data_IF_175606910026
#
_entry.id   IF_175606910026
#
_cell.length_a   1.000
_cell.length_b   1.000
_cell.length_c   1.000
_cell.angle_alpha   90.00
_cell.angle_beta   90.00
_cell.angle_gamma   90.00
#
_symmetry.space_group_name_H-M   'P 1'
#
loop_
_entity.id
_entity.type
_entity.pdbx_description
1 polymer ?
#
# COMPACT_ATOMS: atom_id res chain seq x y z
N UNK A 1 -11.46 17.75 -22.07
CA UNK A 1 -12.19 16.09 -21.11
C UNK A 1 -11.16 15.36 -21.54
N UNK A 2 -10.93 15.02 -23.10
CA UNK A 2 -9.57 14.06 -23.51
C UNK A 2 -8.26 14.41 -23.20
N UNK A 3 -8.01 15.81 -23.45
CA UNK A 3 -6.66 16.33 -23.08
C UNK A 3 -6.15 16.58 -21.37
N UNK A 4 -7.47 16.57 -21.08
CA UNK A 4 -6.94 16.39 -19.24
C UNK A 4 -6.99 14.98 -18.60
N UNK A 5 -7.43 13.81 -19.30
CA UNK A 5 -6.93 12.89 -18.79
C UNK A 5 -5.86 12.12 -19.31
N UNK A 6 -5.62 12.63 -20.59
CA UNK A 6 -4.07 12.87 -21.16
C UNK A 6 -3.09 12.60 -20.03
N UNK A 7 -3.37 14.13 -19.95
CA UNK A 7 -2.13 14.96 -18.91
C UNK A 7 -2.02 14.16 -17.60
N UNK A 8 -2.97 14.10 -17.21
CA UNK A 8 -3.10 13.31 -15.60
C UNK A 8 -2.65 12.02 -15.82
N UNK A 9 -2.65 10.58 -16.97
CA UNK A 9 -1.94 9.90 -17.15
C UNK A 9 -0.66 10.07 -17.17
N UNK A 10 0.19 10.73 -17.95
CA UNK A 10 1.33 11.14 -18.38
C UNK A 10 2.12 11.40 -16.72
N UNK A 11 1.33 12.55 -16.45
CA UNK A 11 2.09 12.54 -15.00
C UNK A 11 2.09 11.09 -14.08
N UNK A 12 1.45 10.85 -14.11
CA UNK A 12 1.63 9.72 -13.50
C UNK A 12 2.28 8.45 -13.72
N UNK A 13 2.18 8.43 -15.04
CA UNK A 13 3.20 7.61 -15.43
C UNK A 13 4.99 7.82 -15.30
N UNK A 14 5.16 9.36 -15.59
CA UNK A 14 6.82 9.92 -14.96
C UNK A 14 6.61 9.70 -13.92
N UNK A 15 6.04 10.23 -12.80
CA UNK A 15 6.20 10.58 -11.41
C UNK A 15 6.37 9.76 -10.39
N UNK A 16 5.39 9.05 -10.62
CA UNK A 16 4.83 7.98 -9.72
C UNK A 16 4.96 6.18 -10.56
N UNK A 17 5.30 6.43 -11.73
CA UNK A 17 5.63 4.78 -11.69
C UNK A 17 4.70 3.77 -12.08
N UNK A 18 3.01 4.51 -12.70
CA UNK A 18 2.67 3.49 -12.50
C UNK A 18 1.59 3.45 -14.06
N UNK A 19 2.53 2.32 -14.43
CA UNK A 19 1.56 1.87 -15.55
C UNK A 19 0.00 2.20 -16.36
N UNK A 20 0.52 3.25 -17.56
CA UNK A 20 -0.61 3.88 -18.17
C UNK A 20 -2.11 2.85 -18.26
N UNK A 21 -1.59 1.31 -18.85
CA UNK A 21 -2.95 -0.01 -18.85
C UNK A 21 -3.07 -0.16 -17.70
N UNK A 22 -2.86 -0.12 -16.75
CA UNK A 22 -3.41 -0.43 -15.08
C UNK A 22 -4.22 1.15 -14.53
N UNK A 23 -3.97 2.19 -15.32
CA UNK A 23 -4.66 3.27 -14.97
C UNK A 23 -5.78 3.41 -15.74
N UNK A 24 -5.32 3.18 -16.80
CA UNK A 24 -7.22 2.97 -17.49
C UNK A 24 -7.87 1.81 -17.35
N UNK A 25 -7.27 0.50 -17.32
CA UNK A 25 -8.46 -0.51 -16.71
C UNK A 25 -9.24 0.05 -15.53
N UNK A 26 -8.15 0.43 -14.93
CA UNK A 26 -9.13 1.23 -12.69
C UNK A 26 -10.17 1.67 -13.16
N UNK A 27 -9.71 2.93 -14.60
CA UNK A 27 -10.62 4.17 -14.31
C UNK A 27 -12.05 3.35 -15.34
N UNK A 28 -11.38 2.61 -16.49
CA UNK A 28 -12.78 1.90 -16.76
C UNK A 28 -13.44 1.12 -15.93
N UNK A 29 -12.88 0.04 -15.04
CA UNK A 29 -13.54 -0.34 -13.94
C UNK A 29 -14.70 0.52 -13.08
N UNK A 30 -14.02 1.52 -12.83
CA UNK A 30 -14.75 2.58 -11.94
C UNK A 30 -16.13 3.00 -12.45
N UNK A 31 -15.44 3.34 -13.69
CA UNK A 31 -16.98 4.17 -14.35
C UNK A 31 -17.64 3.28 -14.97
N UNK A 32 -17.60 1.78 -15.28
CA UNK A 32 -18.64 0.79 -15.04
C UNK A 32 -19.28 1.03 -13.71
N UNK A 33 -18.96 0.70 -13.03
CA UNK A 33 -19.24 0.60 -11.61
C UNK A 33 -20.21 1.44 -10.89
N UNK A 34 -19.70 3.01 -11.81
CA UNK A 34 -20.45 4.09 -11.26
C UNK A 34 -22.04 4.55 -11.94
N UNK A 35 -21.52 4.54 -13.15
CA UNK A 35 -22.73 4.36 -14.47
C UNK A 35 -23.99 2.97 -14.08
N UNK A 36 -23.53 1.96 -13.68
CA UNK A 36 -24.44 1.10 -12.82
C UNK A 36 -25.31 1.14 -12.08
N UNK A 37 -24.36 2.11 -11.35
CA UNK A 37 -25.46 2.89 -9.86
C UNK A 37 -25.96 4.09 -10.11
N UNK A 38 -25.52 4.35 -10.94
CA UNK A 38 -26.26 6.29 -11.70
C UNK A 38 -27.62 6.06 -12.89
N UNK A 39 -27.62 6.66 -13.88
CA UNK A 39 -28.87 6.72 -14.50
C UNK A 39 -29.12 5.92 -15.56
N UNK A 40 -28.12 4.35 -15.40
CA UNK A 40 -28.46 3.37 -16.28
C UNK A 40 -29.10 2.28 -15.06
N UNK A 41 -28.93 2.49 -14.24
CA UNK A 41 -29.78 1.51 -13.25
C UNK A 41 -29.92 0.05 -13.77
N UNK A 42 -29.92 -0.78 -14.08
CA UNK A 42 -29.85 -2.49 -14.47
C UNK A 42 -29.49 -2.55 -16.18
N UNK A 43 -28.61 -1.55 -16.49
CA UNK A 43 -27.81 -1.99 -17.81
C UNK A 43 -26.30 -2.43 -17.44
N UNK A 44 -26.10 -3.49 -18.16
CA UNK A 44 -24.79 -3.58 -18.38
C UNK A 44 -24.04 -2.41 -19.59
N UNK A 45 -22.87 -1.84 -18.97
CA UNK A 45 -22.75 -0.92 -20.06
C UNK A 45 -20.87 -1.67 -20.43
N UNK A 46 -20.40 -1.56 -21.40
CA UNK A 46 -19.18 -1.24 -22.03
C UNK A 46 -18.76 -0.18 -22.49
N UNK A 47 -17.41 -0.14 -21.15
CA UNK A 47 -16.84 0.89 -21.58
C UNK A 47 -14.85 0.60 -21.69
N UNK A 48 -14.88 1.88 -23.18
CA UNK A 48 -12.99 1.72 -23.45
C UNK A 48 -12.88 3.49 -23.41
N UNK A 49 -11.43 2.90 -23.45
CA UNK A 49 -10.74 4.25 -23.06
C UNK A 49 -9.24 3.95 -23.72
N UNK A 50 -9.63 4.82 -24.98
CA UNK A 50 -8.02 4.90 -26.21
C UNK A 50 -7.03 5.20 -25.34
N UNK A 51 -5.73 3.90 -25.24
CA UNK A 51 -4.37 4.83 -24.51
C UNK A 51 -4.03 6.01 -25.26
N UNK A 52 -3.93 6.28 -26.80
CA UNK A 52 -3.75 7.16 -27.11
C UNK A 52 -3.86 9.02 -27.00
N UNK A 53 -5.05 9.10 -26.90
CA UNK A 53 -5.64 10.07 -27.21
C UNK A 53 -6.76 10.23 -26.03
N UNK A 54 -6.58 9.24 -25.05
CA UNK A 54 -7.22 9.38 -23.98
C UNK A 54 -9.23 9.86 -24.54
N UNK A 55 -9.93 9.01 -26.05
CA UNK A 55 -11.48 8.99 -26.24
C UNK A 55 -11.74 7.90 -25.60
N UNK A 56 -13.34 8.34 -24.79
CA UNK A 56 -13.92 7.42 -24.19
C UNK A 56 -14.99 6.77 -24.86
N UNK A 57 -15.35 5.96 -25.56
CA UNK A 57 -16.45 4.77 -26.21
C UNK A 57 -17.49 4.26 -24.62
N UNK A 58 -18.53 4.52 -24.95
CA UNK A 58 -19.51 4.00 -24.62
C UNK A 58 -20.76 2.97 -24.99
N UNK A 59 -20.85 1.79 -24.79
CA UNK A 59 -21.60 1.41 -25.28
C UNK A 59 -22.82 0.33 -24.29
N UNK A 60 -24.40 0.52 -24.51
CA UNK A 60 -24.82 -0.76 -23.39
C UNK A 60 -25.21 -2.03 -24.16
N UNK A 61 -24.79 -2.63 -23.46
CA UNK A 61 -25.54 -4.03 -23.79
C UNK A 61 -27.18 -4.32 -23.39
N UNK A 62 -27.84 -4.53 -24.59
CA UNK A 62 -28.81 -4.96 -24.82
C UNK A 62 -29.43 -6.01 -25.25
N UNK A 63 -30.72 -6.85 -24.82
CA UNK A 63 -31.06 -8.11 -25.18
C UNK A 63 -31.98 -7.98 -26.30
N UNK A 64 -32.17 -8.74 -27.19
CA UNK A 64 -32.80 -8.60 -28.43
C UNK A 64 -33.69 -9.84 -28.37
N UNK A 65 -35.09 -8.88 -28.19
CA UNK A 65 -36.22 -9.59 -27.76
C UNK A 65 -37.50 -9.63 -28.95
N UNK A 66 -38.88 -10.00 -28.81
CA UNK A 66 -39.56 -9.84 -29.48
C UNK A 66 -40.87 -8.97 -29.19
N UNK A 67 -40.69 -9.02 -27.95
CA UNK A 67 -41.76 -8.10 -26.76
C UNK A 67 -40.72 -7.00 -25.89
N UNK A 68 -40.83 -6.06 -25.88
CA UNK A 68 -39.75 -5.00 -25.20
C UNK A 68 -41.12 -4.65 -23.97
N UNK A 69 -40.29 -5.25 -22.78
CA UNK A 69 -40.44 -5.33 -21.74
C UNK A 69 -40.16 -3.78 -21.09
N UNK A 70 -38.89 -3.86 -21.02
CA UNK A 70 -37.85 -2.75 -20.88
C UNK A 70 -37.18 -1.68 -21.57
N UNK A 71 -37.14 -0.88 -22.30
CA UNK A 71 -36.62 -0.13 -23.45
C UNK A 71 -35.11 0.00 -23.00
N UNK A 72 -34.89 0.15 -21.71
CA UNK A 72 -33.39 0.10 -21.63
C UNK A 72 -32.32 -1.20 -21.36
N UNK A 73 -32.96 -1.81 -21.12
CA UNK A 73 -32.31 -3.01 -21.19
C UNK A 73 -32.79 -4.17 -22.36
N UNK A 74 -33.78 -4.18 -23.36
CA UNK A 74 -34.11 -4.52 -24.65
C UNK A 74 -34.14 -4.06 -25.51
N UNK A 75 -34.39 -4.58 -26.80
CA UNK A 75 -34.38 -4.45 -27.91
C UNK A 75 -35.44 -5.37 -28.98
N UNK A 76 -35.99 -4.36 -29.74
CA UNK A 76 -36.92 -4.90 -30.65
C UNK A 76 -35.97 -5.83 -31.63
N UNK A 77 -36.30 -6.68 -32.37
CA UNK A 77 -35.54 -7.68 -33.71
C UNK A 77 -35.38 -6.67 -34.61
N UNK A 78 -36.71 -5.88 -35.04
CA UNK A 78 -35.67 -5.24 -36.27
C UNK A 78 -35.18 -4.01 -35.83
N UNK A 79 -34.83 -3.35 -34.68
CA UNK A 79 -34.07 -2.25 -34.24
C UNK A 79 -32.69 -3.06 -33.96
N UNK A 80 -32.22 -4.25 -33.99
CA UNK A 80 -31.60 -5.02 -33.67
C UNK A 80 -30.44 -5.31 -35.08
N UNK A 81 -31.60 -5.93 -35.82
CA UNK A 81 -30.93 -5.94 -37.19
C UNK A 81 -30.56 -4.27 -37.87
N UNK A 82 -30.75 -3.48 -37.58
CA UNK A 82 -30.42 -1.87 -38.01
C UNK A 82 -29.42 -1.89 -37.62
N UNK A 83 -28.80 -2.07 -36.03
CA UNK A 83 -27.71 -2.23 -35.37
C UNK A 83 -26.44 -3.10 -35.95
N UNK A 84 -26.73 -4.28 -36.11
CA UNK A 84 -26.18 -5.58 -36.16
C UNK A 84 -26.79 -6.38 -37.32
N UNK A 85 -26.56 -6.50 -38.44
CA UNK A 85 -27.16 -6.95 -39.85
C UNK A 85 -26.76 -8.89 -39.25
N UNK A 86 -28.21 -9.39 -39.19
CA UNK A 86 -28.38 -11.06 -38.68
C UNK A 86 -28.24 -11.18 -37.13
N UNK A 87 -29.03 -10.03 -36.37
CA UNK A 87 -28.91 -9.98 -34.63
C UNK A 87 -30.30 -11.21 -35.02
N UNK A 88 -30.75 -11.95 -33.75
CA UNK A 88 -31.43 -12.57 -33.67
C UNK A 88 -32.20 -12.61 -32.55
N UNK A 89 -33.35 -12.86 -31.90
CA UNK A 89 -34.19 -13.02 -30.47
C UNK A 89 -32.89 -13.60 -30.08
N UNK A 90 -32.96 -13.12 -28.72
CA UNK A 90 -31.90 -13.73 -27.68
C UNK A 90 -30.60 -13.33 -27.81
N UNK A 91 -29.95 -12.62 -28.62
CA UNK A 91 -28.34 -11.76 -28.73
C UNK A 91 -28.41 -10.47 -28.07
N UNK A 92 -27.40 -10.48 -27.22
CA UNK A 92 -26.65 -9.32 -26.79
C UNK A 92 -25.91 -8.49 -27.89
N UNK A 93 -26.50 -7.11 -28.00
CA UNK A 93 -25.72 -6.38 -28.73
C UNK A 93 -25.41 -5.03 -28.12
N UNK A 94 -24.23 -4.63 -28.24
CA UNK A 94 -23.73 -3.59 -27.81
C UNK A 94 -24.36 -2.14 -29.00
N UNK A 95 -25.10 -1.33 -28.33
CA UNK A 95 -25.81 -0.02 -28.90
C UNK A 95 -24.47 0.97 -28.01
N UNK A 96 -24.13 1.95 -28.98
CA UNK A 96 -23.35 3.01 -28.96
C UNK A 96 -24.22 3.97 -27.92
N UNK A 97 -23.24 4.98 -27.13
CA UNK A 97 -23.94 5.64 -26.04
C UNK A 97 -23.08 6.83 -25.80
N UNK A 98 -23.79 7.98 -25.99
CA UNK A 98 -22.81 9.65 -25.87
C UNK A 98 -22.25 9.74 -24.51
N UNK A 99 -21.16 9.36 -24.49
CA UNK A 99 -20.49 9.72 -23.23
C UNK A 99 -20.31 10.53 -22.49
N UNK A 100 -20.74 11.96 -23.09
CA UNK A 100 -21.48 12.81 -22.83
C UNK A 100 -22.78 13.18 -21.79
N UNK A 101 -23.46 11.89 -21.26
CA UNK A 101 -24.30 11.97 -20.55
C UNK A 101 -24.15 11.13 -19.51
N UNK A 102 -22.75 11.23 -19.58
CA UNK A 102 -21.90 10.34 -18.35
C UNK A 102 -21.12 11.62 -17.54
N UNK A 103 -21.21 12.95 -18.01
CA UNK A 103 -20.03 13.53 -18.05
C UNK A 103 -19.96 13.67 -16.18
N UNK A 104 -20.86 14.72 -15.65
CA UNK A 104 -20.07 14.96 -14.40
C UNK A 104 -19.67 13.60 -13.11
N UNK A 105 -20.46 12.39 -13.57
CA UNK A 105 -20.42 11.28 -12.49
C UNK A 105 -19.20 11.07 -12.94
N UNK A 106 -18.76 10.72 -14.38
CA UNK A 106 -17.54 10.33 -14.82
C UNK A 106 -16.09 10.89 -14.23
N UNK A 107 -16.65 12.27 -14.09
CA UNK A 107 -15.22 12.68 -14.03
C UNK A 107 -15.07 12.72 -11.96
N UNK A 108 -15.86 13.00 -11.46
CA UNK A 108 -15.73 12.51 -9.71
C UNK A 108 -15.22 10.94 -9.86
N UNK A 109 -15.66 10.45 -10.55
CA UNK A 109 -15.83 8.72 -10.15
C UNK A 109 -14.42 8.65 -10.80
N UNK A 110 -13.81 9.00 -11.86
CA UNK A 110 -12.75 9.00 -12.83
C UNK A 110 -11.33 9.44 -11.77
N UNK A 111 -11.94 10.77 -11.28
CA UNK A 111 -10.85 11.07 -9.74
C UNK A 111 -10.82 10.41 -8.53
N UNK A 112 -11.72 9.62 -8.47
CA UNK A 112 -11.98 9.10 -7.17
C UNK A 112 -10.95 7.70 -7.42
N UNK A 113 -11.04 7.00 -8.69
CA UNK A 113 -10.53 5.74 -9.19
C UNK A 113 -8.88 6.29 -9.16
N UNK A 114 -8.83 7.37 -9.69
CA UNK A 114 -7.23 7.59 -9.78
C UNK A 114 -6.75 7.30 -8.63
N UNK A 115 -7.14 8.19 -7.56
CA UNK A 115 -6.84 8.53 -6.14
C UNK A 115 -6.96 7.11 -5.52
N UNK A 116 -7.77 6.63 -5.67
CA UNK A 116 -7.45 4.82 -4.74
C UNK A 116 -6.39 3.91 -5.54
N UNK A 117 -6.15 4.53 -6.54
CA UNK A 117 -5.27 3.16 -7.41
C UNK A 117 -3.42 3.64 -7.18
N UNK A 118 -3.79 5.01 -7.05
CA UNK A 118 -2.31 5.56 -6.43
C UNK A 118 -2.27 5.80 -5.02
N UNK A 119 -3.04 5.24 -4.33
CA UNK A 119 -3.13 4.55 -3.13
C UNK A 119 -2.71 3.37 -2.82
N UNK A 120 -3.59 2.99 -3.44
CA UNK A 120 -2.94 0.95 -3.56
C UNK A 120 -1.47 0.89 -4.15
N UNK A 121 -1.00 1.93 -5.41
CA UNK A 121 0.46 1.77 -5.45
C UNK A 121 1.26 2.01 -4.85
N UNK A 122 1.13 3.05 -4.06
CA UNK A 122 2.18 3.91 -2.83
C UNK A 122 1.82 2.64 -1.53
N UNK A 123 1.36 2.12 -1.24
CA UNK A 123 1.07 0.72 -0.75
C UNK A 123 2.02 -0.02 -0.80
N UNK A 124 1.93 -0.77 -1.89
CA UNK A 124 2.52 -2.12 -2.50
C UNK A 124 4.07 -1.35 -2.88
N UNK A 125 4.58 -0.55 -3.07
CA UNK A 125 5.71 -0.03 -3.05
C UNK A 125 6.05 0.38 -1.78
N UNK A 126 5.83 0.45 -0.75
CA UNK A 126 6.07 0.41 0.96
C UNK A 126 6.36 -1.11 1.20
N UNK A 127 5.80 -1.93 1.05
CA UNK A 127 6.66 -3.18 0.96
C UNK A 127 7.84 -3.81 0.17
N UNK A 128 7.93 -3.41 -0.96
CA UNK A 128 9.30 -3.59 -1.98
C UNK A 128 10.46 -2.58 -0.72
N UNK A 129 9.96 -1.58 -0.30
CA UNK A 129 10.85 -0.09 0.71
C UNK A 129 11.40 -0.79 1.58
N UNK A 130 11.01 -1.69 2.40
CA UNK A 130 10.87 -2.34 4.08
C UNK A 130 11.12 -3.80 4.01
N UNK A 131 11.28 -4.22 2.86
CA UNK A 131 11.42 -5.84 3.14
C UNK A 131 12.35 -6.56 3.61
N UNK A 132 13.67 -6.22 2.96
CA UNK A 132 15.22 -6.22 3.10
C UNK A 132 15.34 -5.55 4.42
N UNK A 133 14.48 -4.49 5.04
CA UNK A 133 15.00 -4.40 6.53
C UNK A 133 14.29 -4.51 7.72
N UNK A 134 13.46 -6.14 7.48
CA UNK A 134 12.60 -6.82 8.33
C UNK A 134 13.85 -7.59 9.23
N UNK A 135 13.91 -7.38 10.25
CA UNK A 135 14.79 -7.53 11.66
C UNK A 135 16.22 -7.23 11.63
N UNK A 136 15.96 -5.54 10.91
CA UNK A 136 17.01 -4.44 11.57
C UNK A 136 16.39 -3.22 12.16
N UNK A 137 17.51 -2.57 12.75
CA UNK A 137 16.72 -1.57 13.31
C UNK A 137 16.62 -0.36 12.21
N UNK A 138 15.29 0.40 12.45
CA UNK A 138 14.60 1.32 11.88
C UNK A 138 14.49 2.72 12.96
N UNK A 139 14.87 4.03 12.46
CA UNK A 139 14.44 5.22 13.15
C UNK A 139 13.56 5.76 12.32
N UNK A 140 12.30 6.76 13.48
CA UNK A 140 11.61 7.17 13.09
C UNK A 140 11.07 7.89 14.24
N UNK A 141 10.03 8.79 13.53
CA UNK A 141 9.75 9.45 14.54
C UNK A 141 8.07 9.51 14.89
N UNK A 142 8.03 9.52 16.47
CA UNK A 142 6.97 9.34 17.24
C UNK A 142 5.74 10.58 16.48
N UNK A 143 4.45 9.69 15.98
CA UNK A 143 3.53 10.92 15.19
C UNK A 143 2.71 11.15 16.19
N UNK A 144 1.65 9.63 16.70
CA UNK A 144 0.85 10.07 17.23
C UNK A 144 0.32 8.56 18.50
N UNK A 145 -0.08 8.64 19.54
CA UNK A 145 -0.69 7.12 20.18
C UNK A 145 -2.41 7.24 20.13
N UNK A 146 -2.97 6.19 19.78
CA UNK A 146 -4.11 5.70 19.96
C UNK A 146 -4.56 4.54 20.39
N UNK A 147 -5.25 4.62 21.52
CA UNK A 147 -5.61 3.93 22.72
C UNK A 147 -3.68 3.47 23.42
N UNK A 148 -3.52 1.99 23.06
CA UNK A 148 -2.37 1.88 23.09
C UNK A 148 -1.25 1.57 22.48
N UNK A 149 -1.62 1.93 20.57
CA UNK A 149 -0.68 1.30 19.96
C UNK A 149 -0.02 2.95 19.41
N UNK A 150 1.17 3.28 19.44
CA UNK A 150 2.14 4.01 19.08
C UNK A 150 2.10 4.23 17.39
N UNK A 151 1.93 5.30 16.61
CA UNK A 151 2.08 5.62 15.32
C UNK A 151 3.66 5.94 14.88
N UNK A 152 4.40 5.69 14.27
CA UNK A 152 5.72 6.03 14.11
C UNK A 152 5.70 6.22 12.47
N UNK A 153 6.18 7.59 12.23
CA UNK A 153 6.67 8.07 11.09
C UNK A 153 8.30 7.50 10.56
N UNK A 154 8.07 6.92 9.39
CA UNK A 154 9.58 6.36 8.98
C UNK A 154 10.03 7.31 7.84
N UNK A 155 9.35 8.35 7.93
CA UNK A 155 9.41 9.43 6.83
C UNK A 155 8.59 8.90 5.06
N UNK A 156 8.78 7.33 4.70
CA UNK A 156 7.99 6.89 4.04
C UNK A 156 6.99 6.11 3.83
N UNK A 157 6.86 5.52 5.66
CA UNK A 157 5.76 5.22 5.83
C UNK A 157 5.47 5.06 6.97
N UNK A 158 3.91 5.17 7.10
CA UNK A 158 3.39 5.10 8.65
C UNK A 158 3.51 3.62 9.29
N UNK A 159 4.16 3.33 10.42
CA UNK A 159 4.48 1.81 11.21
C UNK A 159 4.07 2.24 12.61
N UNK A 160 3.31 0.76 13.06
CA UNK A 160 2.75 0.62 14.42
C UNK A 160 3.59 0.16 15.31
N UNK A 161 3.92 0.65 15.94
CA UNK A 161 4.47 -0.49 17.45
C UNK A 161 3.19 -0.65 18.58
N UNK A 162 3.12 -1.64 18.34
CA UNK A 162 1.54 -2.28 19.39
C UNK A 162 2.19 -1.86 20.45
N UNK A 163 1.17 -2.20 21.66
CA UNK A 163 1.28 -1.28 22.88
C UNK A 163 2.24 -2.99 23.68
N UNK A 164 1.90 -4.71 23.29
CA UNK A 164 2.68 -5.79 24.03
C UNK A 164 4.20 -5.57 23.15
N UNK A 165 4.91 -4.83 22.75
CA UNK A 165 6.06 -4.59 21.54
C UNK A 165 6.70 -3.19 22.33
N UNK A 166 5.54 -2.26 22.77
CA UNK A 166 6.36 -1.15 23.49
C UNK A 166 7.28 -1.89 25.19
N UNK A 167 7.86 -0.70 25.24
CA UNK A 167 8.74 -1.24 26.75
C UNK A 167 8.01 -0.88 27.46
N UNK A 168 7.79 -1.85 28.81
CA UNK A 168 7.33 -1.06 29.86
C UNK A 168 7.56 0.28 30.56
N UNK A 169 7.03 1.07 31.18
CA UNK A 169 7.80 2.57 31.94
C UNK A 169 8.41 3.61 30.70
N UNK A 170 8.77 3.02 29.17
CA UNK A 170 9.14 3.94 28.59
C UNK A 170 7.59 4.97 27.91
N UNK A 171 8.30 5.96 28.25
CA UNK A 171 7.05 7.59 27.55
C UNK A 171 7.49 7.55 26.13
N UNK A 172 6.85 8.00 25.49
CA UNK A 172 6.83 8.91 23.96
C UNK A 172 6.37 9.48 23.50
N UNK A 173 7.06 10.63 23.16
CA UNK A 173 6.26 11.90 22.79
C UNK A 173 6.14 12.12 21.41
N UNK A 174 5.03 12.79 21.26
CA UNK A 174 4.98 12.98 19.76
C UNK A 174 6.35 13.83 19.43
N UNK A 175 6.82 14.00 18.39
CA UNK A 175 8.22 14.63 17.50
C UNK A 175 9.17 13.81 17.95
N UNK A 176 9.15 12.97 19.09
CA UNK A 176 10.56 12.21 19.94
C UNK A 176 11.11 11.38 17.91
N UNK A 177 12.14 11.03 18.37
CA UNK A 177 12.73 10.11 17.25
C UNK A 177 13.66 9.10 18.19
N UNK A 178 12.60 7.85 17.63
CA UNK A 178 13.14 7.04 18.25
C UNK A 178 13.62 6.00 17.27
N UNK A 179 14.51 4.96 18.16
CA UNK A 179 15.00 3.80 16.82
C UNK A 179 13.98 2.48 17.53
N UNK A 180 13.71 1.51 16.55
CA UNK A 180 12.33 0.53 16.64
C UNK A 180 13.59 -0.78 15.89
N UNK A 181 12.65 -2.11 16.52
CA UNK A 181 13.29 -3.04 15.07
C UNK A 181 12.17 -3.18 14.27
N UNK A 182 12.68 -3.41 13.27
CA UNK A 182 11.68 -3.71 12.45
C UNK A 182 11.35 -5.27 12.36
N UNK A 183 9.88 -5.54 12.89
CA UNK A 183 9.68 -7.27 13.37
C UNK A 183 9.21 -8.09 12.31
N UNK A 184 7.71 -7.16 11.54
CA UNK A 184 7.77 -7.51 10.36
C UNK A 184 6.92 -6.85 9.72
N UNK A 185 6.18 -7.13 8.22
CA UNK A 185 5.19 -6.39 8.04
C UNK A 185 3.69 -7.25 7.44
N UNK A 186 3.12 -7.08 7.70
CA UNK A 186 1.37 -7.69 7.67
C UNK A 186 0.63 -6.84 6.71
N UNK A 187 0.47 -7.83 5.48
CA UNK A 187 -0.67 -7.55 4.96
C UNK A 187 -2.02 -7.67 5.08
N UNK A 188 -2.40 -6.53 5.56
CA UNK A 188 -3.78 -6.06 5.94
C UNK A 188 -4.85 -5.46 4.96
N UNK A 189 -5.96 -6.18 4.39
CA UNK A 189 -7.02 -5.58 3.49
C UNK A 189 -6.78 -4.03 3.33
N UNK A 190 -6.60 -3.34 4.49
CA UNK A 190 -6.57 -1.83 4.57
C UNK A 190 -4.97 -1.74 3.53
N UNK A 191 -3.93 -2.35 3.98
CA UNK A 191 -2.34 -2.21 2.96
C UNK A 191 -1.33 -2.49 4.17
N UNK A 192 -0.54 -3.13 3.67
CA UNK A 192 0.72 -3.74 4.19
C UNK A 192 0.61 -2.68 5.53
N UNK A 193 0.91 -3.39 6.89
CA UNK A 193 1.34 -2.33 8.23
C UNK A 193 2.40 -2.99 8.72
N UNK A 194 3.49 -1.77 8.73
CA UNK A 194 4.56 -2.44 9.34
C UNK A 194 4.79 -2.39 11.18
N UNK A 195 5.18 -3.43 11.69
CA UNK A 195 5.52 -3.85 13.34
C UNK A 195 6.28 -3.36 13.26
N UNK A 196 7.02 -2.48 14.37
CA UNK A 196 7.73 -2.24 15.27
C UNK A 196 7.87 -2.79 16.56
N UNK A 197 9.15 -3.10 17.10
CA UNK A 197 8.94 -3.09 18.74
C UNK A 197 9.91 -2.93 19.20
N UNK A 198 10.13 -2.54 20.23
CA UNK A 198 11.06 -1.80 21.16
C UNK A 198 11.47 -2.95 22.71
N UNK A 199 10.33 -3.86 22.80
CA UNK A 199 10.82 -4.61 23.73
C UNK A 199 11.38 -6.44 23.10
N UNK A 200 11.38 -6.41 22.05
CA UNK A 200 11.74 -8.02 21.35
C UNK A 200 13.07 -8.00 21.79
N UNK A 201 13.58 -9.71 21.80
CA UNK A 201 14.48 -9.51 22.83
C UNK A 201 16.31 -9.26 21.43
N UNK A 202 15.47 -9.01 20.07
CA UNK A 202 16.43 -8.69 18.85
C UNK A 202 16.63 -7.51 18.80
N UNK A 203 15.80 -6.44 19.08
CA UNK A 203 15.87 -5.38 19.56
C UNK A 203 17.36 -4.82 20.02
N UNK A 204 17.91 -4.97 21.38
CA UNK A 204 19.08 -4.85 22.09
C UNK A 204 20.07 -5.56 21.40
N UNK A 205 20.15 -7.02 20.85
CA UNK A 205 21.36 -7.24 20.12
C UNK A 205 21.62 -7.05 18.39
N UNK A 206 20.85 -6.48 17.83
CA UNK A 206 20.80 -5.77 16.78
C UNK A 206 21.52 -3.96 17.10
N UNK A 207 20.81 -3.58 18.01
CA UNK A 207 21.29 -2.46 19.08
C UNK A 207 23.03 -2.80 19.18
N UNK A 208 23.12 -3.46 19.84
CA UNK A 208 25.25 -3.82 20.10
C UNK A 208 25.97 -4.24 18.86
N UNK A 209 25.08 -4.91 17.51
CA UNK A 209 25.65 -4.77 16.56
C UNK A 209 25.99 -3.88 15.63
N UNK A 210 25.33 -2.48 16.15
CA UNK A 210 25.37 -1.26 15.38
C UNK A 210 26.07 -0.47 16.30
N UNK A 211 26.59 -0.19 17.56
CA UNK A 211 27.17 -0.16 18.51
C UNK A 211 28.59 -0.47 18.67
N UNK A 212 28.72 -1.90 18.49
CA UNK A 212 30.57 -2.65 18.99
C UNK A 212 30.52 -3.37 17.54
N UNK A 213 31.49 -2.27 16.83
CA UNK A 213 32.02 -2.82 16.05
C UNK A 213 32.74 -4.09 16.14
N UNK A 214 33.65 -5.02 16.77
CA UNK A 214 33.46 -6.00 17.15
C UNK A 214 32.47 -7.04 17.37
N UNK A 215 31.39 -6.78 17.76
CA UNK A 215 30.32 -7.86 17.22
C UNK A 215 29.57 -7.66 15.99
N UNK A 216 29.73 -6.65 15.25
CA UNK A 216 29.45 -6.48 13.95
C UNK A 216 30.42 -7.28 12.75
N UNK A 217 31.93 -7.42 13.15
CA UNK A 217 33.03 -7.71 12.33
C UNK A 217 32.79 -9.56 12.68
N UNK A 218 32.25 -9.52 14.01
CA UNK A 218 32.14 -11.01 14.28
C UNK A 218 33.18 -11.62 15.29
N UNK A 219 34.16 -10.55 15.59
CA UNK A 219 35.35 -10.97 16.79
C UNK A 219 34.89 -11.15 17.58
N UNK A 220 33.69 -10.78 18.41
CA UNK A 220 33.02 -11.06 19.60
C UNK A 220 31.49 -11.69 19.43
N UNK A 221 31.30 -12.97 19.61
CA UNK A 221 29.85 -13.29 19.50
C UNK A 221 28.82 -12.86 20.85
N UNK A 222 27.68 -12.98 20.76
CA UNK A 222 26.87 -12.86 21.43
C UNK A 222 26.16 -14.27 21.55
N UNK A 223 26.61 -15.45 22.53
CA UNK A 223 26.13 -16.54 22.94
C UNK A 223 24.69 -17.17 23.15
N UNK A 224 24.44 -15.96 24.28
CA UNK A 224 23.20 -16.32 25.38
C UNK A 224 22.75 -14.78 25.12
N UNK A 225 21.59 -14.54 25.36
CA UNK A 225 20.46 -13.35 25.67
C UNK A 225 19.20 -13.98 26.43
N UNK A 226 19.10 -12.37 27.20
CA UNK A 226 17.98 -12.73 28.18
C UNK A 226 17.40 -11.77 28.73
N UNK A 227 16.33 -11.23 28.63
CA UNK A 227 15.93 -9.70 27.94
C UNK A 227 14.29 -9.48 29.74
N UNK A 228 13.82 -9.32 30.26
CA UNK A 228 13.39 -7.85 30.49
C UNK A 228 12.85 -6.64 30.58
N UNK A 229 11.61 -6.84 29.74
CA UNK A 229 12.27 -5.02 28.73
C UNK A 229 11.48 -4.60 30.28
N UNK A 230 12.13 -3.04 30.10
CA UNK A 230 12.31 -2.12 30.86
C UNK A 230 12.13 -2.59 32.35
N UNK A 231 13.04 -3.90 32.64
CA UNK A 231 14.04 -3.82 33.72
C UNK A 231 15.01 -4.30 33.60
N UNK A 232 15.58 -5.57 33.23
CA UNK A 232 17.31 -6.08 33.14
C UNK A 232 17.21 -6.50 31.63
N UNK A 233 18.61 -6.55 31.51
CA UNK A 233 19.01 -7.36 30.52
C UNK A 233 20.34 -7.99 30.39
N UNK A 234 20.45 -9.35 29.91
CA UNK A 234 21.43 -10.31 30.53
C UNK A 234 22.32 -10.69 29.08
N UNK A 235 23.32 -10.91 28.52
CA UNK A 235 23.92 -10.82 27.73
C UNK A 235 25.29 -11.48 28.17
N UNK A 236 25.35 -12.92 27.71
CA UNK A 236 26.82 -14.05 27.21
C UNK A 236 27.51 -13.49 26.14
N UNK A 237 28.28 -12.88 26.00
CA UNK A 237 29.12 -12.83 24.87
C UNK A 237 31.10 -13.56 25.37
N UNK A 238 31.43 -13.98 23.90
CA UNK A 238 32.39 -14.77 23.88
C UNK A 238 33.68 -14.05 22.62
N UNK A 239 35.15 -13.76 23.05
CA UNK A 239 35.92 -13.49 21.58
C UNK A 239 36.32 -14.48 21.10
N UNK A 240 36.36 -14.50 19.82
CA UNK A 240 37.29 -15.23 19.00
C UNK A 240 38.84 -14.84 19.10
N UNK A 241 39.05 -13.74 19.07
CA UNK A 241 40.14 -13.04 19.29
C UNK A 241 40.54 -13.11 20.66
N UNK A 242 41.77 -14.23 21.14
CA UNK A 242 42.36 -13.63 22.25
C UNK A 242 42.61 -13.04 23.02
N UNK A 243 43.61 -11.58 22.31
CA UNK A 243 43.75 -10.45 22.65
C UNK A 243 42.56 -9.49 22.71
N UNK A 244 41.12 -9.80 22.40
CA UNK A 244 40.26 -8.95 22.39
C UNK A 244 39.29 -9.03 23.90
N UNK A 245 38.95 -8.50 25.16
CA UNK A 245 38.27 -8.90 25.44
C UNK A 245 36.72 -8.36 25.36
N UNK A 246 36.02 -9.59 25.35
CA UNK A 246 34.89 -8.97 24.89
C UNK A 246 33.52 -8.40 25.76
N UNK A 247 33.75 -8.59 27.27
CA UNK A 247 32.98 -7.69 28.05
C UNK A 247 33.59 -5.97 27.99
N UNK A 248 35.08 -5.90 28.03
CA UNK A 248 35.68 -4.74 27.67
C UNK A 248 34.94 -4.24 26.00
N UNK A 249 35.14 -4.70 25.24
CA UNK A 249 34.66 -4.65 23.56
C UNK A 249 33.50 -3.75 23.85
N UNK A 250 32.35 -4.46 24.01
CA UNK A 250 30.94 -4.42 24.53
C UNK A 250 30.56 -3.32 25.72
N UNK A 251 31.23 -3.03 26.42
CA UNK A 251 31.14 -2.07 27.52
C UNK A 251 31.57 -0.56 26.71
N UNK A 252 32.94 -0.72 26.63
CA UNK A 252 33.78 0.68 25.74
C UNK A 252 33.90 1.44 27.58
N UNK A 253 34.49 2.50 26.71
CA UNK A 253 35.60 3.37 27.78
C UNK A 253 34.61 4.10 29.24
N UNK A 254 34.67 3.47 30.35
CA UNK A 254 33.76 4.23 31.45
C UNK A 254 32.39 3.84 30.87
N UNK A 255 31.78 2.71 30.27
CA UNK A 255 30.57 2.44 29.75
C UNK A 255 29.83 3.08 28.92
N UNK A 256 30.76 3.90 27.98
CA UNK A 256 30.16 4.77 27.40
C UNK A 256 28.88 4.03 26.20
N UNK A 257 29.29 2.93 25.98
CA UNK A 257 28.43 2.27 24.67
C UNK A 257 27.41 1.47 25.19
N UNK A 258 26.94 1.25 26.26
CA UNK A 258 26.12 0.71 27.13
C UNK A 258 25.18 2.24 27.62
N UNK A 259 25.26 2.85 27.95
CA UNK A 259 24.70 4.29 28.50
C UNK A 259 24.05 4.98 27.45
N UNK A 260 24.59 4.42 26.27
CA UNK A 260 23.73 5.43 25.22
C UNK A 260 22.75 4.68 24.95
#
# INVERSE_FOLDING_TARGET
>A
MSSEILSVLEYMEKEKGIPRADMISTITNALKTAAQKGINSGQELKIDINPKNGQLHAWAVVKVVDSVSNPKTEVHVEKAQALKAGAVIGDLIEKEIDPSTLGRIAAQTARQAVMQRLRQFEKDRIYDDFKDQVGNIVTGTVRRRERNDLYVDLGKAEAIMPGKEQVPGEEYQPGERIRCLLVEIQSTPRGPEIILSRASPKFVRRLFELEVTEVADGTVKIEAFAREPGYRTKIAVTSSDPKVDPVGACVGARGARVKT
#
